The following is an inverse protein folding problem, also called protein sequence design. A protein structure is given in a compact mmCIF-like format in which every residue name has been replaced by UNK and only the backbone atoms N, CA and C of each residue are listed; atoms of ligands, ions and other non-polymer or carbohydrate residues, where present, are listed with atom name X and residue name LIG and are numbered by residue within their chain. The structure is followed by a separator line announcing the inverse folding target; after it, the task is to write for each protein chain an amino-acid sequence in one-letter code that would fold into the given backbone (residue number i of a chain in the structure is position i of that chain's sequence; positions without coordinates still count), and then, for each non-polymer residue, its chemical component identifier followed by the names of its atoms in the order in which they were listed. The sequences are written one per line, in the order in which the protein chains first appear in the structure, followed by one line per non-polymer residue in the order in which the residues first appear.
data_IF_156154821190
#
_entry.id   IF_156154821190
#
_cell.length_a   1.000
_cell.length_b   1.000
_cell.length_c   1.000
_cell.angle_alpha   90.00
_cell.angle_beta   90.00
_cell.angle_gamma   90.00
#
_symmetry.space_group_name_H-M   'P 1'
#
loop_
_entity.id
_entity.type
_entity.pdbx_description
1 polymer ?
#
# COMPACT_ATOMS: atom_id res chain seq x y z
N UNK A 1 -5.28 2.17 -1.30
CA UNK A 1 -5.58 2.68 0.22
C UNK A 1 -6.01 4.05 0.64
N UNK A 2 -4.53 4.82 0.63
CA UNK A 2 -4.81 5.79 0.98
C UNK A 2 -5.57 6.68 0.29
N UNK A 3 -6.26 6.97 -0.96
CA UNK A 3 -7.47 7.55 -1.30
C UNK A 3 -8.59 7.26 -0.89
N UNK A 4 -9.15 5.54 -0.72
CA UNK A 4 -10.00 5.22 -0.16
C UNK A 4 -10.24 5.41 1.31
N UNK A 5 -9.39 5.24 1.77
CA UNK A 5 -9.38 6.01 3.48
C UNK A 5 -9.80 7.40 3.01
N UNK A 6 -9.09 8.22 2.59
CA UNK A 6 -8.97 9.68 2.75
C UNK A 6 -10.59 10.34 1.83
N UNK A 7 -11.00 9.59 0.84
CA UNK A 7 -12.21 10.08 -0.03
C UNK A 7 -13.19 9.78 -0.11
N UNK A 8 -13.21 8.08 0.39
CA UNK A 8 -14.63 7.00 0.69
C UNK A 8 -15.14 6.85 2.20
N UNK A 9 -13.97 6.23 2.66
CA UNK A 9 -14.34 5.59 4.06
C UNK A 9 -14.95 7.43 5.49
N UNK A 10 -13.59 7.59 5.21
CA UNK A 10 -13.48 8.82 6.03
C UNK A 10 -13.82 10.44 5.39
N UNK A 11 -14.55 10.39 4.74
CA UNK A 11 -15.22 11.36 3.76
C UNK A 11 -16.78 11.16 3.57
N UNK A 12 -17.31 10.43 2.23
CA UNK A 12 -17.94 10.38 2.21
C UNK A 12 -19.06 9.35 3.01
N UNK A 13 -18.42 8.70 3.72
CA UNK A 13 -19.17 7.35 4.51
C UNK A 13 -19.36 8.02 5.99
N UNK A 14 -18.35 8.65 6.08
CA UNK A 14 -18.32 9.65 7.29
C UNK A 14 -19.46 10.59 7.51
N UNK A 15 -19.31 11.71 6.36
CA UNK A 15 -20.71 12.77 6.62
C UNK A 15 -22.08 11.88 6.02
N UNK A 16 -22.24 10.66 5.76
CA UNK A 16 -23.28 10.55 5.20
C UNK A 16 -23.93 9.54 6.79
N UNK A 17 -22.93 9.29 7.67
CA UNK A 17 -23.01 8.44 9.06
C UNK A 17 -23.76 9.78 9.91
N UNK A 18 -22.69 10.87 10.21
CA UNK A 18 -23.09 12.17 10.28
C UNK A 18 -24.67 12.78 9.90
N UNK A 19 -25.00 12.67 8.76
CA UNK A 19 -26.21 12.93 8.33
C UNK A 19 -27.63 11.76 8.87
N UNK A 20 -26.90 10.81 9.21
CA UNK A 20 -27.99 9.77 9.85
C UNK A 20 -27.79 9.84 11.41
N UNK A 21 -27.24 11.00 12.18
CA UNK A 21 -27.03 11.07 13.43
C UNK A 21 -26.07 10.34 14.47
N UNK A 22 -25.29 9.91 14.02
CA UNK A 22 -23.92 8.97 14.36
C UNK A 22 -23.02 10.38 14.94
N UNK A 23 -22.58 9.80 16.21
CA UNK A 23 -21.73 11.34 16.73
C UNK A 23 -20.29 10.56 16.11
N UNK A 24 -19.55 9.39 15.97
CA UNK A 24 -18.59 8.51 15.66
C UNK A 24 -18.62 7.66 14.75
N UNK A 25 -17.36 7.54 13.56
CA UNK A 25 -17.58 6.13 13.07
C UNK A 25 -16.23 5.16 13.66
N UNK A 26 -16.76 4.19 13.63
CA UNK A 26 -15.45 3.30 14.24
C UNK A 26 -14.70 1.84 12.98
N UNK A 27 -13.89 1.80 12.75
CA UNK A 27 -13.36 1.29 11.99
C UNK A 27 -12.32 0.55 12.53
N UNK A 28 -12.32 -1.19 11.54
CA UNK A 28 -11.31 -1.95 11.95
C UNK A 28 -9.49 -1.61 11.41
N UNK A 29 -9.15 -0.66 11.51
CA UNK A 29 -7.80 0.09 11.03
C UNK A 29 -6.88 -0.36 12.13
N UNK A 30 -6.05 -0.78 11.94
CA UNK A 30 -4.87 -0.75 13.59
C UNK A 30 -4.44 0.78 13.58
N UNK A 31 -4.23 1.56 13.81
CA UNK A 31 -4.26 2.81 14.16
C UNK A 31 -4.58 3.20 15.73
N UNK A 32 -4.06 3.97 16.13
CA UNK A 32 -4.84 5.18 17.06
C UNK A 32 -4.54 6.65 17.43
N UNK A 33 -5.59 7.33 18.09
CA UNK A 33 -6.33 8.29 17.96
C UNK A 33 -5.94 8.87 19.74
N UNK A 34 -5.37 10.01 19.66
CA UNK A 34 -5.23 10.83 21.19
C UNK A 34 -5.49 11.94 20.92
N UNK A 35 -6.34 12.84 21.67
CA UNK A 35 -6.10 13.57 21.82
C UNK A 35 -5.49 14.74 22.85
N UNK A 36 -5.10 15.77 22.54
CA UNK A 36 -3.78 16.40 23.25
C UNK A 36 -4.52 17.36 24.42
N UNK A 37 -4.48 17.11 25.65
CA UNK A 37 -5.44 18.00 26.66
C UNK A 37 -4.52 19.10 27.11
N UNK A 38 -3.31 19.42 26.90
CA UNK A 38 -2.64 20.21 27.30
C UNK A 38 -1.33 20.73 26.15
N UNK A 39 -0.90 22.20 26.79
CA UNK A 39 -0.08 23.02 25.81
C UNK A 39 -0.54 23.54 24.60
N UNK A 40 0.20 24.26 23.83
CA UNK A 40 -0.53 24.75 22.57
C UNK A 40 -1.15 24.09 21.31
N UNK A 41 -1.03 22.65 21.53
CA UNK A 41 -2.12 21.70 20.62
C UNK A 41 -3.28 21.42 21.53
N UNK A 42 -3.49 21.99 22.55
CA UNK A 42 -4.88 21.37 23.24
C UNK A 42 -6.23 21.18 22.67
N UNK A 43 -6.51 19.89 22.84
CA UNK A 43 -8.21 19.90 21.57
C UNK A 43 -7.69 19.44 20.21
N UNK A 44 -6.51 19.20 19.90
CA UNK A 44 -6.08 18.10 18.46
C UNK A 44 -5.75 17.30 18.43
N UNK A 45 -6.34 16.14 17.95
CA UNK A 45 -6.19 14.67 17.33
C UNK A 45 -4.95 14.49 16.68
N UNK A 46 -4.12 14.00 17.48
CA UNK A 46 -2.94 13.00 16.89
C UNK A 46 -3.10 11.49 16.64
N UNK A 47 -2.92 11.17 15.37
CA UNK A 47 -2.75 9.99 14.65
C UNK A 47 -1.55 9.00 15.02
N UNK A 48 -1.63 8.09 16.02
CA UNK A 48 -0.62 7.07 16.57
C UNK A 48 -0.64 6.17 15.83
N UNK A 49 0.97 5.22 15.54
CA UNK A 49 0.85 3.80 15.11
C UNK A 49 0.01 3.03 16.25
N UNK A 50 -0.50 2.11 15.87
CA UNK A 50 -1.00 0.76 16.63
C UNK A 50 0.20 -0.01 17.62
N UNK A 51 -0.53 -0.39 18.36
CA UNK A 51 0.44 -1.24 19.34
C UNK A 51 1.55 -2.46 18.45
N UNK A 52 0.53 -2.97 17.59
CA UNK A 52 1.15 -4.33 16.32
C UNK A 52 1.69 -3.12 15.55
N UNK A 53 2.52 -3.20 15.45
CA UNK A 53 3.97 -2.55 14.14
C UNK A 53 3.71 -2.92 13.44
N UNK A 54 3.69 -5.15 13.62
CA UNK A 54 4.04 -5.54 12.08
C UNK A 54 2.21 -5.19 11.38
N UNK A 55 1.78 -5.26 11.83
CA UNK A 55 -0.06 -4.64 11.46
C UNK A 55 -0.64 -2.86 11.61
N UNK A 56 0.45 -2.28 11.95
CA UNK A 56 -0.06 -0.70 11.77
C UNK A 56 -0.08 -0.19 10.39
N UNK A 57 -0.98 0.85 10.43
CA UNK A 57 -1.93 1.26 9.46
C UNK A 57 -2.12 2.58 9.57
N UNK A 58 -1.40 3.31 10.20
CA UNK A 58 -1.02 4.78 10.08
C UNK A 58 -0.74 5.56 9.02
N UNK A 59 0.05 4.83 8.42
CA UNK A 59 0.61 5.45 6.81
C UNK A 59 -0.65 5.58 6.26
N UNK A 60 -1.27 4.65 5.61
CA UNK A 60 -2.15 4.76 5.09
C UNK A 60 -3.66 5.78 5.59
N UNK A 61 -3.43 5.99 6.63
CA UNK A 61 -4.40 7.21 6.81
C UNK A 61 -3.94 9.24 7.56
N UNK A 62 -2.76 8.70 6.45
CA UNK A 62 -2.00 10.04 6.74
C UNK A 62 -2.55 11.56 5.77
N UNK A 63 -3.51 11.51 5.29
CA UNK A 63 -4.27 12.57 4.49
C UNK A 63 -5.61 12.87 5.56
N UNK A 64 -5.92 12.17 6.42
CA UNK A 64 -7.01 12.32 7.54
C UNK A 64 -6.62 13.97 8.22
N UNK A 65 -7.46 14.84 8.13
CA UNK A 65 -7.51 16.01 8.88
C UNK A 65 -8.23 15.65 10.25
N UNK A 66 -8.31 16.95 11.18
CA UNK A 66 -8.31 16.93 12.42
C UNK A 66 -10.16 16.84 12.58
N UNK A 67 -10.93 17.35 11.57
CA UNK A 67 -12.25 16.98 11.43
C UNK A 67 -12.89 15.91 11.57
N UNK A 68 -12.18 14.99 10.67
CA UNK A 68 -11.84 13.61 10.39
C UNK A 68 -11.76 12.30 11.63
N UNK A 69 -10.47 12.69 12.19
CA UNK A 69 -9.77 11.97 13.08
C UNK A 69 -10.60 12.00 14.34
N UNK A 70 -11.09 13.60 14.79
CA UNK A 70 -11.93 13.76 16.12
C UNK A 70 -13.28 13.14 15.81
N UNK A 71 -13.74 12.30 15.01
CA UNK A 71 -14.63 11.82 14.81
C UNK A 71 -14.45 10.24 14.48
N UNK A 72 -13.40 9.57 14.47
CA UNK A 72 -12.68 8.25 14.16
C UNK A 72 -12.75 7.64 15.97
N UNK A 73 -13.19 6.74 15.67
CA UNK A 73 -12.20 5.55 16.52
C UNK A 73 -11.63 3.88 15.86
N UNK A 74 -10.42 4.09 16.76
CA UNK A 74 -9.77 2.72 15.93
C UNK A 74 -9.67 2.00 16.99
N UNK A 75 -10.57 1.05 17.11
CA UNK A 75 -11.34 -0.33 18.43
C UNK A 75 -9.63 -1.05 18.80
N UNK A 76 -9.00 -1.25 17.35
CA UNK A 76 -7.79 -2.44 17.42
C UNK A 76 -7.08 -1.56 17.48
N UNK A 77 -6.75 -0.35 17.74
CA UNK A 77 -5.20 0.35 17.64
C UNK A 77 -4.57 -0.54 18.98
N UNK A 78 -4.99 -0.52 19.91
CA UNK A 78 -4.62 -1.38 21.13
C UNK A 78 -4.00 -2.66 21.40
N UNK A 79 -4.56 -3.47 20.73
CA UNK A 79 -4.97 -4.75 20.86
C UNK A 79 -3.87 -5.49 19.19
N UNK A 80 -3.25 -6.23 19.90
CA UNK A 80 -2.12 -7.20 18.78
C UNK A 80 -2.98 -8.71 17.91
N UNK A 81 -2.84 -8.20 16.60
CA UNK A 81 -3.49 -9.12 15.74
C UNK A 81 -3.93 -10.43 16.50
N UNK A 82 -3.14 -11.26 17.01
CA UNK A 82 -3.01 -12.52 17.43
C UNK A 82 -4.36 -12.20 18.13
N UNK A 83 -4.53 -11.38 19.33
CA UNK A 83 -5.39 -11.43 20.95
C UNK A 83 -6.66 -10.88 20.11
N UNK A 84 -6.72 -10.42 18.80
CA UNK A 84 -7.70 -9.97 18.00
C UNK A 84 -8.55 -11.60 17.55
N UNK A 85 -7.54 -12.15 16.94
CA UNK A 85 -8.04 -13.24 16.35
C UNK A 85 -8.12 -14.26 17.34
N UNK A 86 -8.02 -14.34 18.69
CA UNK A 86 -8.70 -15.33 19.73
C UNK A 86 -10.10 -14.06 20.46
N UNK A 87 -9.93 -13.53 20.58
CA UNK A 87 -10.97 -12.83 21.21
C UNK A 87 -12.40 -12.89 20.03
N UNK A 88 -12.09 -12.77 18.51
CA UNK A 88 -13.13 -13.44 17.37
C UNK A 88 -13.69 -14.58 17.32
N UNK A 89 -12.60 -15.51 17.86
CA UNK A 89 -12.60 -17.37 18.34
C UNK A 89 -13.46 -17.14 19.29
N UNK A 90 -13.54 -16.94 20.42
CA UNK A 90 -13.82 -16.56 21.73
C UNK A 90 -15.35 -16.33 21.45
N UNK A 91 -15.92 -15.53 20.76
CA UNK A 91 -17.32 -14.47 20.73
C UNK A 91 -17.73 -15.23 19.27
N UNK A 92 -16.99 -16.66 18.77
CA UNK A 92 -17.64 -17.48 17.56
C UNK A 92 -17.69 -16.68 16.42
N UNK A 93 -17.35 -15.17 15.99
CA UNK A 93 -17.44 -14.48 14.66
C UNK A 93 -17.43 -15.39 13.25
N UNK A 94 -18.07 -15.19 12.66
CA UNK A 94 -17.99 -16.04 11.15
C UNK A 94 -16.67 -15.59 10.31
N UNK A 95 -16.13 -14.78 10.56
CA UNK A 95 -14.98 -14.29 10.26
C UNK A 95 -13.56 -14.75 11.16
N UNK A 96 -13.89 -15.08 11.92
CA UNK A 96 -12.89 -15.37 12.94
C UNK A 96 -11.42 -15.91 12.44
N UNK A 97 -11.62 -17.31 11.64
CA UNK A 97 -10.93 -17.95 10.43
C UNK A 97 -10.85 -17.09 9.21
N UNK A 98 -11.36 -16.26 8.85
CA UNK A 98 -11.30 -15.34 7.51
C UNK A 98 -9.59 -14.91 7.40
N UNK A 99 -8.75 -15.50 6.64
CA UNK A 99 -7.90 -14.76 6.04
C UNK A 99 -7.94 -13.21 5.92
N UNK A 100 -6.42 -12.67 6.18
CA UNK A 100 -6.70 -11.21 5.76
C UNK A 100 -6.64 -10.77 4.36
N UNK A 101 -7.63 -9.82 4.05
CA UNK A 101 -7.77 -9.24 2.85
C UNK A 101 -6.15 -8.53 1.74
N UNK A 102 -6.17 -9.43 1.01
CA UNK A 102 -4.71 -9.11 -0.16
C UNK A 102 -5.53 -8.68 -1.23
N UNK A 103 -6.82 -8.02 -1.24
CA UNK A 103 -7.06 -7.48 -2.39
C UNK A 103 -7.56 -6.29 -2.06
N UNK A 104 -8.32 -5.65 -3.26
CA UNK A 104 -8.68 -3.74 -3.31
C UNK A 104 -10.34 -3.88 -2.80
N UNK A 105 -10.21 -3.36 -2.01
CA UNK A 105 -11.82 -2.89 -0.62
C UNK A 105 -13.02 -2.85 -2.43
N UNK A 106 -14.22 -4.00 -1.70
CA UNK A 106 -15.23 -3.85 -2.61
C UNK A 106 -15.04 -4.77 -3.95
N UNK A 107 -13.79 -4.63 -4.41
CA UNK A 107 -13.99 -5.43 -5.84
C UNK A 107 -13.90 -6.77 -5.31
N UNK A 108 -13.69 -7.74 -4.54
CA UNK A 108 -13.41 -8.90 -3.91
C UNK A 108 -12.35 -9.47 -4.43
N UNK A 109 -12.29 -11.12 -4.50
CA UNK A 109 -10.90 -11.53 -4.85
C UNK A 109 -10.73 -11.60 -6.56
N UNK A 110 -10.21 -11.21 -7.15
CA UNK A 110 -10.18 -11.14 -8.53
C UNK A 110 -8.36 -11.39 -9.02
N UNK A 111 -8.16 -11.94 -10.11
CA UNK A 111 -7.46 -11.99 -10.25
C UNK A 111 -6.45 -10.33 -10.61
N UNK A 112 -5.50 -9.82 -10.06
CA UNK A 112 -5.79 -8.06 -10.46
C UNK A 112 -4.83 -7.93 -11.71
N UNK A 113 -4.70 -9.19 -12.80
CA UNK A 113 -4.48 -8.59 -13.78
C UNK A 113 -5.56 -8.77 -14.61
N UNK A 114 -6.30 -9.36 -14.41
CA UNK A 114 -7.72 -9.80 -15.26
C UNK A 114 -8.20 -8.55 -15.26
N UNK A 115 -8.21 -7.89 -13.59
CA UNK A 115 -9.31 -6.70 -13.49
C UNK A 115 -8.73 -5.98 -13.91
N UNK A 116 -7.51 -5.47 -14.47
CA UNK A 116 -6.36 -4.17 -14.96
C UNK A 116 -6.80 -3.97 -16.02
N UNK A 117 -6.77 -4.89 -16.68
CA UNK A 117 -7.25 -5.19 -18.28
C UNK A 117 -7.83 -4.69 -18.92
N UNK A 118 -9.43 -4.50 -18.20
CA UNK A 118 -10.63 -3.46 -18.47
C UNK A 118 -10.47 -2.22 -18.34
N UNK A 119 -9.26 -1.68 -17.48
CA UNK A 119 -9.01 -0.56 -17.69
C UNK A 119 -7.39 0.04 -17.96
N UNK A 120 -7.12 -0.92 -17.99
CA UNK A 120 -5.61 -0.09 -18.69
C UNK A 120 -4.98 -0.85 -20.21
N UNK A 121 -4.72 -0.50 -21.12
CA UNK A 121 -4.35 -0.63 -22.10
C UNK A 121 -3.61 -2.15 -22.68
N UNK A 122 -3.72 -2.75 -23.18
CA UNK A 122 -2.52 -4.09 -23.47
C UNK A 122 -1.71 -3.12 -24.50
N UNK A 123 -0.30 -3.23 -23.88
CA UNK A 123 0.46 -2.41 -25.00
C UNK A 123 2.18 -3.25 -25.11
N UNK A 124 2.08 -4.50 -25.56
CA UNK A 124 3.23 -5.39 -24.96
C UNK A 124 4.53 -4.35 -25.81
N UNK A 125 5.66 -5.08 -25.15
CA UNK A 125 6.82 -4.15 -25.52
C UNK A 125 7.95 -5.13 -25.36
N UNK A 126 9.21 -4.99 -25.11
CA UNK A 126 10.44 -5.53 -25.03
C UNK A 126 11.09 -5.68 -23.64
N UNK A 127 11.14 -6.51 -22.66
CA UNK A 127 12.22 -6.41 -21.68
C UNK A 127 13.59 -6.61 -21.87
N UNK A 128 14.17 -5.52 -21.28
CA UNK A 128 15.92 -5.33 -21.60
C UNK A 128 16.65 -5.06 -20.97
N UNK A 129 17.72 -5.81 -20.28
CA UNK A 129 18.80 -5.67 -19.52
C UNK A 129 19.45 -4.67 -19.60
N UNK A 130 20.14 -3.56 -18.53
CA UNK A 130 20.78 -2.39 -18.58
C UNK A 130 21.93 -2.43 -20.16
N UNK A 131 22.29 -3.39 -20.24
CA UNK A 131 23.07 -3.38 -21.77
C UNK A 131 22.49 -3.70 -23.03
N UNK A 132 21.18 -3.48 -22.74
CA UNK A 132 20.32 -3.56 -23.78
C UNK A 132 19.83 -4.83 -24.79
N UNK A 133 20.43 -5.93 -23.73
CA UNK A 133 20.01 -7.55 -24.68
C UNK A 133 18.66 -7.54 -24.14
N UNK A 134 17.58 -8.23 -24.76
CA UNK A 134 16.30 -8.48 -24.91
C UNK A 134 15.83 -10.05 -23.97
N UNK A 135 15.46 -10.34 -23.08
CA UNK A 135 15.04 -11.20 -22.48
C UNK A 135 13.90 -11.42 -22.17
N UNK A 136 12.75 -10.97 -22.74
CA UNK A 136 11.43 -10.96 -23.01
C UNK A 136 10.38 -10.32 -23.38
N UNK A 137 9.01 -10.31 -23.33
CA UNK A 137 8.28 -9.13 -23.47
C UNK A 137 7.35 -9.02 -22.58
N UNK A 138 6.84 -7.88 -22.26
CA UNK A 138 6.01 -7.16 -21.03
C UNK A 138 4.53 -7.11 -21.65
N UNK A 139 3.32 -7.35 -20.90
CA UNK A 139 2.17 -7.06 -21.52
C UNK A 139 1.97 -5.54 -21.52
N UNK A 140 2.67 -4.72 -20.82
CA UNK A 140 2.32 -3.36 -20.26
C UNK A 140 2.59 -2.88 -19.83
N UNK A 141 3.26 -1.69 -19.63
CA UNK A 141 4.36 -0.92 -18.64
C UNK A 141 3.50 -1.04 -17.34
N UNK A 142 2.31 -0.96 -16.94
CA UNK A 142 1.06 -0.42 -16.18
C UNK A 142 1.25 -1.70 -15.10
N UNK A 143 1.53 -2.84 -15.64
CA UNK A 143 1.10 -3.71 -14.78
C UNK A 143 2.72 -4.38 -14.17
N UNK A 144 3.43 -3.53 -14.50
CA UNK A 144 4.52 -3.58 -13.34
C UNK A 144 4.98 -2.61 -12.64
N UNK A 145 5.50 -2.91 -11.46
CA UNK A 145 6.42 -1.66 -10.06
C UNK A 145 7.56 -1.90 -10.52
N UNK A 146 7.96 -0.83 -10.31
CA UNK A 146 9.31 -0.55 -9.74
C UNK A 146 9.76 -1.80 -8.64
N UNK A 147 10.94 -2.90 -8.45
CA UNK A 147 11.50 -3.53 -7.56
C UNK A 147 10.72 -4.93 -7.74
N UNK A 148 9.75 -5.07 -8.01
CA UNK A 148 8.88 -6.22 -8.48
C UNK A 148 9.77 -7.28 -8.71
N UNK A 149 9.70 -8.23 -8.42
CA UNK A 149 10.09 -9.60 -8.61
C UNK A 149 9.43 -11.01 -9.18
N UNK A 150 8.26 -10.82 -8.21
CA UNK A 150 7.21 -12.29 -8.74
C UNK A 150 6.71 -11.77 -10.27
N UNK A 151 5.92 -12.66 -10.91
CA UNK A 151 5.61 -12.41 -11.75
C UNK A 151 5.78 -11.53 -12.79
N UNK A 152 7.08 -11.63 -13.25
CA UNK A 152 7.90 -10.91 -14.30
C UNK A 152 7.51 -11.92 -15.81
N UNK A 153 7.15 -13.15 -15.39
CA UNK A 153 7.72 -14.00 -16.59
C UNK A 153 8.84 -14.60 -17.06
N UNK A 154 9.64 -14.19 -16.60
CA UNK A 154 11.10 -14.82 -16.63
C UNK A 154 11.48 -15.82 -16.34
N UNK A 155 10.99 -16.78 -15.75
CA UNK A 155 11.33 -18.41 -15.14
C UNK A 155 12.41 -19.17 -15.84
N UNK A 156 13.15 -19.31 -15.71
CA UNK A 156 14.17 -20.75 -16.22
C UNK A 156 15.09 -19.78 -17.10
N UNK A 157 15.61 -18.53 -17.47
CA UNK A 157 16.63 -18.32 -18.28
C UNK A 157 17.71 -18.13 -17.00
N UNK A 158 18.76 -19.02 -17.76
CA UNK A 158 19.77 -18.88 -17.79
C UNK A 158 20.76 -17.99 -18.21
N UNK A 159 20.93 -17.08 -17.27
CA UNK A 159 21.67 -15.87 -17.95
C UNK A 159 22.11 -15.15 -16.69
N UNK A 160 23.44 -15.66 -16.72
CA UNK A 160 24.44 -14.63 -14.99
C UNK A 160 24.60 -15.70 -14.38
N UNK A 161 24.96 -16.88 -14.14
CA UNK A 161 25.58 -17.40 -13.11
C UNK A 161 26.60 -16.99 -11.89
N UNK A 162 25.81 -17.02 -10.97
CA UNK A 162 27.04 -15.91 -9.90
C UNK A 162 28.49 -17.27 -10.08
N UNK A 163 29.09 -16.67 -9.03
CA UNK A 163 30.42 -17.75 -8.58
C UNK A 163 29.91 -19.12 -8.07
N UNK A 164 28.86 -19.23 -7.54
CA UNK A 164 28.30 -20.15 -7.06
C UNK A 164 27.34 -21.40 -7.78
N UNK A 165 27.09 -20.65 -8.91
CA UNK A 165 26.58 -21.51 -10.12
C UNK A 165 24.92 -21.03 -9.64
N UNK A 166 24.57 -20.05 -8.74
CA UNK A 166 23.01 -20.46 -8.82
C UNK A 166 22.21 -18.98 -9.39
N UNK A 167 21.11 -18.83 -10.16
CA UNK A 167 20.44 -18.18 -11.12
C UNK A 167 19.92 -17.03 -9.73
N UNK A 168 20.27 -15.77 -9.90
CA UNK A 168 20.07 -14.47 -9.16
C UNK A 168 18.36 -14.47 -9.70
N UNK A 169 17.61 -13.22 -9.02
CA UNK A 169 16.36 -13.04 -9.12
C UNK A 169 16.39 -12.28 -9.57
N UNK A 170 15.32 -11.90 -11.02
CA UNK A 170 15.09 -11.19 -11.47
C UNK A 170 14.17 -9.61 -10.76
N UNK A 171 14.83 -8.11 -11.58
CA UNK A 171 13.66 -7.52 -10.82
C UNK A 171 13.49 -6.26 -11.47
N UNK A 172 12.25 -5.78 -11.60
CA UNK A 172 11.77 -4.71 -12.05
C UNK A 172 12.48 -3.07 -12.14
N UNK A 173 13.62 -2.74 -12.60
CA UNK A 173 14.38 -1.61 -12.34
C UNK A 173 13.89 -0.25 -13.19
N UNK A 174 13.40 -0.45 -14.50
CA UNK A 174 12.92 1.06 -14.92
C UNK A 174 11.47 1.02 -16.03
N UNK A 175 11.17 1.59 -16.16
CA UNK A 175 10.13 1.81 -17.10
C UNK A 175 10.43 3.32 -18.35
N UNK A 176 10.83 2.21 -19.38
CA UNK A 176 10.89 3.44 -20.37
C UNK A 176 9.70 3.80 -21.48
N UNK A 177 8.72 4.59 -20.93
CA UNK A 177 7.45 4.76 -21.32
C UNK A 177 7.49 5.18 -22.90
N UNK A 178 8.30 6.16 -23.39
CA UNK A 178 8.83 6.46 -24.31
C UNK A 178 8.61 5.32 -25.65
N UNK A 179 9.49 4.90 -25.13
CA UNK A 179 10.28 3.07 -26.33
C UNK A 179 9.35 2.47 -25.90
N UNK A 180 8.21 2.10 -24.68
CA UNK A 180 7.46 0.88 -24.57
C UNK A 180 8.87 0.00 -24.15
N UNK A 181 9.03 0.24 -23.12
CA UNK A 181 10.33 -0.08 -23.15
C UNK A 181 10.54 -0.48 -21.21
N UNK A 182 10.48 -2.32 -20.69
CA UNK A 182 10.64 -2.48 -19.39
C UNK A 182 11.92 -3.06 -19.22
N UNK A 183 13.15 -2.34 -18.74
CA UNK A 183 14.41 -2.53 -17.65
C UNK A 183 14.35 -3.67 -16.96
N UNK A 184 14.84 -4.82 -16.53
CA UNK A 184 14.88 -5.55 -15.60
C UNK A 184 16.54 -5.85 -15.09
N UNK A 185 16.89 -6.00 -14.19
CA UNK A 185 18.11 -6.61 -13.37
C UNK A 185 18.10 -7.90 -12.29
N UNK A 186 19.30 -8.37 -12.66
CA UNK A 186 19.62 -9.46 -11.60
C UNK A 186 20.39 -9.21 -10.26
N UNK A 187 19.62 -10.04 -9.06
CA UNK A 187 20.06 -9.20 -8.00
C UNK A 187 19.31 -8.16 -7.29
N UNK A 188 19.37 -8.41 -6.10
CA UNK A 188 18.44 -7.30 -5.28
C UNK A 188 19.09 -5.93 -5.01
N UNK A 189 20.69 -6.36 -5.12
CA UNK A 189 21.56 -4.58 -4.80
C UNK A 189 22.23 -3.88 -6.08
N UNK A 190 21.09 -4.68 -7.12
CA UNK A 190 21.78 -3.79 -8.32
C UNK A 190 21.70 -2.14 -8.10
N UNK A 191 22.70 -1.40 -9.02
CA UNK A 191 22.26 -0.24 -8.78
C UNK A 191 21.29 0.28 -9.64
N UNK A 192 20.60 -0.11 -10.21
CA UNK A 192 19.49 0.17 -10.75
C UNK A 192 18.24 0.15 -9.87
N UNK A 193 18.49 -0.08 -8.37
CA UNK A 193 17.59 -0.99 -8.01
C UNK A 193 17.24 0.30 -6.69
N UNK A 194 18.65 0.98 -6.10
CA UNK A 194 18.90 2.17 -5.22
C UNK A 194 18.90 2.96 -5.83
N UNK A 195 18.61 3.91 -4.84
CA UNK A 195 18.40 5.23 -5.20
C UNK A 195 19.21 5.95 -3.23
N UNK A 196 19.86 7.40 -3.96
CA UNK A 196 20.82 7.95 -2.76
C UNK A 196 19.86 9.10 -2.66
N UNK A 197 18.84 9.72 -3.54
CA UNK A 197 18.10 10.61 -3.71
C UNK A 197 16.79 10.74 -3.28
N UNK A 198 15.73 11.83 -3.20
CA UNK A 198 14.75 11.28 -3.41
C UNK A 198 13.75 12.93 -3.56
N UNK A 199 13.50 13.51 -4.38
CA UNK A 199 12.62 14.88 -4.40
C UNK A 199 11.06 14.33 -3.98
N UNK A 200 10.50 15.20 -3.63
CA UNK A 200 9.48 15.29 -2.92
C UNK A 200 8.61 16.41 -2.85
N UNK A 201 7.46 16.71 -3.63
CA UNK A 201 7.02 18.16 -3.56
C UNK A 201 5.10 17.88 -2.71
N UNK A 202 4.69 18.65 -2.47
CA UNK A 202 3.13 18.27 -1.65
C UNK A 202 3.60 17.93 -0.24
N UNK A 203 4.84 18.44 0.41
CA UNK A 203 4.66 17.77 2.15
C UNK A 203 4.01 18.78 2.87
N UNK A 204 3.36 18.29 3.17
CA UNK A 204 2.11 19.14 4.20
C UNK A 204 2.99 18.41 5.76
N UNK A 205 3.04 19.37 6.40
CA UNK A 205 3.32 19.06 7.47
C UNK A 205 1.60 19.34 8.43
N UNK A 206 1.29 18.92 9.95
CA UNK A 206 0.34 19.21 10.51
C UNK A 206 0.56 21.20 10.88
N UNK A 207 1.52 21.46 10.96
CA UNK A 207 1.65 22.85 11.04
C UNK A 207 1.58 23.87 9.94
N UNK A 208 1.76 23.12 8.50
CA UNK A 208 1.21 24.07 7.80
C UNK A 208 -0.09 24.20 7.34
N UNK A 209 -1.00 23.21 8.07
CA UNK A 209 -2.47 23.29 7.92
C UNK A 209 -2.85 24.67 8.48
N UNK A 210 -2.18 25.34 9.25
CA UNK A 210 -2.45 26.72 10.33
C UNK A 210 -2.57 27.65 9.65
N UNK A 211 -1.40 27.98 8.30
CA UNK A 211 -1.72 29.29 7.54
C UNK A 211 -2.76 29.63 6.71
#
# INVERSE_FOLDING_TARGET
DVLCNAEIKFKAFLDHAMHLGADMIATGHYARVREVTSGPDAGRVELLKAVDASKDQSYFLHRLNQAQLSKTLFPLGEIRKTEVRKIAEQLKLPNATKKDSTGICFIGERPFREFLNRYLSYQPGPMKTPDGVIVGEHVGLSFYTLGQRKGIGLGGMKSHKNTDGNSEPWYVARKDVANNTLYIVQGHDHPWLLSNELSACLLYTSDAADE
#
